data_IF_282949384734
#
_entry.id   IF_282949384734
#
_cell.length_a   1.000
_cell.length_b   1.000
_cell.length_c   1.000
_cell.angle_alpha   90.00
_cell.angle_beta   90.00
_cell.angle_gamma   90.00
#
_symmetry.space_group_name_H-M   'P 1'
#
loop_
_entity.id
_entity.type
_entity.pdbx_description
1 polymer ?
#
# COMPACT_ATOMS: atom_id res chain seq x y z
N UNK A 1 6.34 15.08 47.16
CA UNK A 1 5.52 16.10 46.20
C UNK A 1 5.55 15.27 44.30
N UNK A 2 4.90 14.60 44.35
CA UNK A 2 4.67 13.75 42.81
C UNK A 2 4.56 15.08 41.73
N UNK A 3 5.14 15.18 40.14
CA UNK A 3 4.22 15.54 39.16
C UNK A 3 5.18 14.65 38.58
N UNK A 4 3.70 13.48 38.11
CA UNK A 4 3.95 12.81 37.21
C UNK A 4 3.44 13.61 35.81
N UNK A 5 4.50 13.78 34.96
CA UNK A 5 4.58 13.98 33.79
C UNK A 5 2.77 13.52 33.10
N UNK A 6 1.86 14.18 32.99
CA UNK A 6 0.56 13.76 32.42
C UNK A 6 1.05 13.78 31.07
N UNK A 7 1.29 12.73 30.51
CA UNK A 7 1.67 12.63 29.21
C UNK A 7 0.30 12.02 28.56
N UNK A 8 -0.07 13.48 27.88
CA UNK A 8 -1.18 13.88 27.34
C UNK A 8 -1.77 12.32 26.61
N UNK A 9 -3.03 11.36 26.85
CA UNK A 9 -3.46 10.47 26.24
C UNK A 9 -3.88 10.62 25.08
N UNK A 10 -4.06 11.99 24.64
CA UNK A 10 -4.39 12.22 23.46
C UNK A 10 -3.69 12.88 22.32
N UNK A 11 -2.39 12.72 22.31
CA UNK A 11 -1.10 12.89 21.38
C UNK A 11 -1.06 11.66 20.58
N UNK A 12 -1.46 9.95 21.60
CA UNK A 12 -1.53 8.41 20.96
C UNK A 12 -2.58 8.55 19.73
N UNK A 13 -3.59 9.40 20.00
CA UNK A 13 -4.68 8.77 18.78
C UNK A 13 -4.64 9.28 17.93
N UNK A 14 -3.92 10.39 17.50
CA UNK A 14 -3.23 10.99 16.13
C UNK A 14 -2.67 9.75 15.04
N UNK A 15 -2.46 9.12 16.03
CA UNK A 15 -1.26 8.01 15.17
C UNK A 15 -2.26 6.90 14.78
N UNK A 16 -3.51 6.51 15.16
CA UNK A 16 -4.94 5.86 14.75
C UNK A 16 -5.50 6.53 13.62
N UNK A 17 -5.18 7.72 13.23
CA UNK A 17 -5.98 7.52 11.82
C UNK A 17 -5.05 6.42 11.09
N UNK A 18 -6.06 5.66 10.39
CA UNK A 18 -5.89 4.28 10.23
C UNK A 18 -5.24 4.61 8.16
N UNK A 19 -3.89 4.04 8.14
CA UNK A 19 -4.03 4.74 7.06
C UNK A 19 -4.77 4.54 5.70
N UNK A 20 -4.63 5.78 5.23
CA UNK A 20 -5.65 6.21 4.19
C UNK A 20 -4.62 6.02 3.00
N UNK A 21 -5.31 5.38 2.01
CA UNK A 21 -4.87 4.83 0.49
C UNK A 21 -4.89 5.81 -0.11
N UNK A 22 -3.96 6.26 -1.45
CA UNK A 22 -4.57 7.76 -2.25
C UNK A 22 -5.98 7.09 -2.72
N UNK A 23 -6.50 7.70 -3.48
CA UNK A 23 -7.89 7.22 -4.00
C UNK A 23 -7.55 6.79 -5.55
N UNK A 24 -6.53 6.94 -5.73
CA UNK A 24 -6.50 6.07 -7.49
C UNK A 24 -5.51 4.70 -7.33
N UNK A 25 -5.33 4.37 -5.72
CA UNK A 25 -4.30 2.95 -5.29
C UNK A 25 -4.92 2.00 -5.89
N UNK A 26 -6.85 1.59 -6.00
CA UNK A 26 -7.99 0.27 -6.89
C UNK A 26 -7.49 1.17 -8.07
N UNK A 27 -7.03 1.91 -8.74
CA UNK A 27 -6.71 1.70 -10.36
C UNK A 27 -5.30 1.43 -10.64
N UNK A 28 -4.37 1.61 -9.54
CA UNK A 28 -2.68 1.62 -9.65
C UNK A 28 -2.97 -0.28 -9.39
N UNK A 29 -3.48 -0.85 -8.40
CA UNK A 29 -3.74 -2.30 -8.16
C UNK A 29 -4.27 -3.19 -9.62
N UNK A 30 -4.96 -2.42 -10.56
CA UNK A 30 -5.62 -3.26 -11.59
C UNK A 30 -4.47 -2.93 -12.86
N UNK A 31 -4.06 -1.56 -13.21
CA UNK A 31 -2.66 -1.74 -13.38
C UNK A 31 -2.18 -2.62 -13.69
N UNK A 32 -1.18 -3.00 -12.26
CA UNK A 32 -0.67 -4.12 -12.01
C UNK A 32 -0.87 -5.43 -12.29
N UNK A 33 -2.13 -5.86 -11.54
CA UNK A 33 -2.86 -6.88 -12.53
C UNK A 33 -2.40 -7.42 -13.69
N UNK A 34 -3.06 -6.35 -14.29
CA UNK A 34 -3.07 -6.38 -15.89
C UNK A 34 -1.80 -6.53 -16.18
N UNK A 35 -0.36 -5.82 -16.36
CA UNK A 35 1.21 -6.04 -16.19
C UNK A 35 1.86 -7.22 -15.67
N UNK A 36 0.93 -7.65 -14.61
CA UNK A 36 1.37 -8.97 -14.16
C UNK A 36 0.86 -10.73 -15.33
N UNK A 37 -0.18 -10.14 -16.14
CA UNK A 37 -1.01 -11.06 -16.61
C UNK A 37 -1.70 -12.09 -15.71
N UNK A 38 -2.03 -11.80 -14.31
CA UNK A 38 -2.40 -12.52 -13.45
C UNK A 38 -4.27 -12.61 -13.40
N UNK A 39 -4.57 -13.44 -12.86
CA UNK A 39 -6.00 -13.24 -12.38
C UNK A 39 -6.12 -12.03 -11.17
N UNK A 40 -7.09 -12.12 -10.71
CA UNK A 40 -6.80 -11.55 -8.61
C UNK A 40 -6.55 -12.73 -8.24
N UNK A 41 -7.05 -13.25 -8.15
CA UNK A 41 -6.52 -14.68 -7.16
C UNK A 41 -5.21 -15.22 -7.29
N UNK A 42 -4.87 -15.25 -8.36
CA UNK A 42 -3.47 -15.49 -9.13
C UNK A 42 -2.60 -14.24 -7.92
N UNK A 43 -2.73 -12.92 -8.56
CA UNK A 43 -2.30 -11.94 -7.75
C UNK A 43 -2.08 -12.16 -6.32
N UNK A 44 -3.58 -12.49 -5.66
CA UNK A 44 -3.14 -12.29 -4.08
C UNK A 44 -2.55 -13.77 -3.79
N UNK A 45 -2.15 -14.66 -4.49
CA UNK A 45 -2.08 -15.95 -4.15
C UNK A 45 -0.61 -15.62 -4.24
N UNK A 46 -0.04 -14.98 -5.25
CA UNK A 46 1.71 -14.75 -5.55
C UNK A 46 1.94 -13.61 -4.40
N UNK A 47 1.12 -12.58 -3.82
CA UNK A 47 1.43 -11.64 -2.42
C UNK A 47 1.10 -12.25 -1.47
N UNK A 48 0.87 -13.88 -1.47
CA UNK A 48 0.52 -14.62 -0.26
C UNK A 48 -1.02 -13.57 0.88
N UNK A 49 -2.03 -13.67 0.21
CA UNK A 49 -2.79 -12.82 1.12
C UNK A 49 -4.18 -13.75 0.20
N UNK A 50 -5.25 -13.27 1.24
CA UNK A 50 -6.84 -13.79 1.24
C UNK A 50 -6.81 -12.97 0.21
N UNK A 51 -7.93 -13.76 -0.60
CA UNK A 51 -8.62 -13.09 -1.97
C UNK A 51 -9.67 -12.05 -1.63
N UNK A 52 -10.62 -12.32 -0.09
CA UNK A 52 -11.12 -11.17 0.55
C UNK A 52 -10.68 -9.90 0.88
N UNK A 53 -9.24 -10.47 1.19
CA UNK A 53 -8.67 -8.63 1.67
C UNK A 53 -7.98 -8.19 0.09
N UNK A 54 -7.88 -9.20 -0.56
CA UNK A 54 -7.62 -8.57 -2.09
C UNK A 54 -8.68 -7.73 -2.76
N UNK A 55 -9.94 -8.38 -2.22
CA UNK A 55 -11.38 -7.47 -2.68
C UNK A 55 -11.53 -6.61 -2.08
N UNK A 56 -10.97 -6.17 -0.91
CA UNK A 56 -11.33 -5.11 0.37
C UNK A 56 -10.75 -3.77 -0.17
N UNK A 57 -8.83 -3.99 -1.16
CA UNK A 57 -8.18 -3.39 -1.74
C UNK A 57 -8.63 -2.70 -2.96
N UNK A 58 -9.07 -3.94 -3.11
CA UNK A 58 -10.26 -3.24 -5.08
C UNK A 58 -10.73 -2.38 -4.66
N UNK A 59 -11.33 -2.09 -3.33
CA UNK A 59 -12.99 -0.84 -3.07
C UNK A 59 -11.97 -0.20 -2.40
N UNK A 60 -10.95 0.18 -2.50
CA UNK A 60 -10.15 1.19 -1.73
C UNK A 60 -9.26 1.13 -0.29
N UNK A 61 -9.84 -0.13 0.45
CA UNK A 61 -9.34 -0.25 1.41
C UNK A 61 -7.94 -0.67 1.91
N UNK A 62 -7.92 0.03 2.69
CA UNK A 62 -5.76 -0.32 3.30
C UNK A 62 -4.95 -1.25 3.41
N UNK A 63 -4.13 -1.43 2.75
CA UNK A 63 -3.10 -2.82 2.96
C UNK A 63 -3.04 -2.71 4.46
N UNK A 64 -2.70 -3.97 5.29
CA UNK A 64 -1.72 -3.81 6.45
C UNK A 64 -0.15 -3.34 6.06
N UNK A 65 0.75 -2.78 6.67
CA UNK A 65 2.09 -2.68 6.32
C UNK A 65 2.70 -3.87 5.74
N UNK A 66 2.39 -5.05 6.17
CA UNK A 66 3.44 -6.73 6.14
C UNK A 66 2.61 -6.96 4.53
N UNK A 67 1.01 -6.36 4.56
CA UNK A 67 0.97 -6.65 3.05
C UNK A 67 1.24 -5.55 1.56
N UNK A 68 1.39 -4.67 2.52
CA UNK A 68 1.86 -3.76 1.11
C UNK A 68 3.39 -3.50 0.70
N UNK A 69 4.16 -3.87 1.88
CA UNK A 69 5.57 -4.46 1.40
C UNK A 69 5.91 -5.13 0.80
N UNK A 70 4.69 -7.03 0.81
CA UNK A 70 4.31 -8.21 -0.13
C UNK A 70 4.40 -7.33 -1.57
N UNK A 71 3.25 -6.52 -1.59
CA UNK A 71 2.94 -5.76 -2.60
C UNK A 71 4.04 -5.31 -3.61
N UNK A 72 4.89 -4.20 -2.80
CA UNK A 72 5.68 -3.68 -3.36
C UNK A 72 6.88 -4.66 -4.03
N UNK A 73 7.39 -5.83 -3.30
CA UNK A 73 8.34 -6.85 -3.36
C UNK A 73 7.90 -7.45 -4.79
N UNK A 74 6.89 -7.67 -4.92
CA UNK A 74 5.81 -8.22 -6.15
C UNK A 74 6.53 -7.46 -7.17
N UNK A 75 5.84 -5.58 -7.41
CA UNK A 75 5.65 -5.04 -8.03
C UNK A 75 7.36 -5.18 -8.62
N UNK A 76 8.33 -4.77 -7.70
CA UNK A 76 9.69 -4.51 -7.88
C UNK A 76 10.27 -5.94 -8.57
N UNK A 77 9.82 -7.04 -8.34
CA UNK A 77 10.25 -8.33 -8.76
C UNK A 77 9.60 -8.50 -10.44
N UNK A 78 8.55 -8.19 -10.61
CA UNK A 78 8.05 -8.04 -12.23
C UNK A 78 8.42 -6.37 -13.26
N UNK A 79 9.15 -5.98 -12.26
CA UNK A 79 9.53 -4.24 -13.07
C UNK A 79 8.76 -3.41 -12.75
N UNK A 80 7.45 -3.69 -12.15
CA UNK A 80 6.28 -2.74 -12.30
C UNK A 80 5.88 -1.77 -11.10
N UNK A 81 6.94 -1.57 -10.47
CA UNK A 81 6.89 -0.83 -8.79
C UNK A 81 6.49 0.86 -9.40
N UNK A 82 6.95 1.24 -10.55
CA UNK A 82 6.41 2.83 -10.82
C UNK A 82 4.84 2.53 -10.99
N UNK A 83 4.16 1.54 -11.04
CA UNK A 83 2.56 1.49 -11.13
C UNK A 83 2.26 1.86 -9.58
N UNK A 84 2.77 1.55 -9.12
CA UNK A 84 2.23 1.91 -7.34
C UNK A 84 2.07 3.21 -6.57
N UNK A 85 3.85 3.10 -6.92
CA UNK A 85 4.54 4.71 -6.42
C UNK A 85 3.79 5.95 -7.33
N UNK A 86 2.83 5.81 -8.64
CA UNK A 86 2.39 6.66 -9.25
C UNK A 86 3.56 7.62 -9.97
N UNK A 87 3.18 8.48 -10.86
CA UNK A 87 3.42 9.47 -11.91
C UNK A 87 4.94 10.08 -11.04
N UNK A 88 4.44 10.68 -10.18
CA UNK A 88 5.56 11.45 -9.34
C UNK A 88 7.26 11.30 -9.62
N UNK A 89 7.60 9.95 -9.48
CA UNK A 89 8.75 9.33 -9.75
C UNK A 89 9.68 9.74 -10.84
N UNK A 90 8.77 9.62 -11.97
CA UNK A 90 9.52 9.67 -13.39
C UNK A 90 10.27 11.30 -13.09
N UNK A 91 10.59 11.99 -12.95
CA UNK A 91 11.32 13.42 -12.89
C UNK A 91 12.09 13.49 -12.75
N UNK A 92 12.31 13.29 -11.72
CA UNK A 92 13.73 13.54 -10.37
C UNK A 92 15.06 12.90 -10.92
N UNK A 93 15.14 11.94 -11.18
CA UNK A 93 16.35 11.02 -11.57
C UNK A 93 16.81 11.29 -12.87
N UNK A 94 16.51 12.67 -13.81
CA UNK A 94 17.33 13.04 -14.91
C UNK A 94 17.22 14.55 -15.24
N UNK A 95 17.74 14.77 -14.36
CA UNK A 95 18.18 16.50 -14.44
C UNK A 95 19.94 15.89 -13.71
N UNK A 96 20.91 16.26 -14.50
CA UNK A 96 21.92 16.71 -14.80
C UNK A 96 22.48 17.63 -15.13
#
# INVERSE_FOLDING_TARGET
>A
MNNTDHIDGRRRLELLQGAVMPEDFPQRLERLKEASGLSWRGLARSIGIDYKLMRRWRKGAAPSGGSMLSLFLFANRIGCLHILLGEGLQMTLFRS
#
